data_IF_241570606073
#
_entry.id   IF_241570606073
#
_cell.length_a   1.000
_cell.length_b   1.000
_cell.length_c   1.000
_cell.angle_alpha   90.00
_cell.angle_beta   90.00
_cell.angle_gamma   90.00
#
_symmetry.space_group_name_H-M   'P 1'
#
loop_
_entity.id
_entity.type
_entity.pdbx_description
1 polymer ?
#
# COMPACT_ATOMS: atom_id res chain seq x y z
N UNK A 1 22.47 -13.38 7.33
CA UNK A 1 21.69 -12.06 7.79
C UNK A 1 20.30 -11.68 6.37
N UNK A 2 18.96 -11.54 7.62
CA UNK A 2 17.78 -11.96 6.72
C UNK A 2 17.59 -10.43 6.10
N UNK A 3 17.74 -10.43 5.00
CA UNK A 3 17.29 -8.94 4.16
C UNK A 3 16.35 -8.42 4.85
N UNK A 4 16.26 -6.81 5.19
CA UNK A 4 15.41 -5.77 6.18
C UNK A 4 14.11 -5.51 5.18
N UNK A 5 12.93 -5.90 4.97
CA UNK A 5 11.63 -5.90 4.44
C UNK A 5 11.61 -4.39 4.23
N UNK A 6 10.59 -3.87 2.61
CA UNK A 6 9.96 -2.89 2.41
C UNK A 6 8.72 -2.74 2.67
N UNK A 7 8.80 -1.34 2.75
CA UNK A 7 7.63 -1.00 2.93
C UNK A 7 6.91 0.23 2.22
N UNK A 8 5.72 -0.18 1.65
CA UNK A 8 5.37 1.09 0.74
C UNK A 8 4.36 1.85 1.34
N UNK A 9 4.24 2.69 2.32
CA UNK A 9 3.67 3.83 3.06
C UNK A 9 2.85 4.85 1.93
N UNK A 10 1.44 3.98 1.99
CA UNK A 10 0.68 5.24 0.91
C UNK A 10 -1.07 5.39 1.52
N UNK A 11 -1.73 6.78 1.23
CA UNK A 11 -2.83 6.12 1.36
C UNK A 11 -3.52 5.28 0.02
N UNK A 12 -4.94 4.72 0.30
CA UNK A 12 -5.29 4.15 -0.20
C UNK A 12 -5.41 5.00 -1.88
N UNK A 13 -5.78 3.96 -2.71
CA UNK A 13 -5.84 4.37 -4.23
C UNK A 13 -4.64 5.35 -4.68
N UNK A 14 -3.57 4.94 -3.70
CA UNK A 14 -1.94 5.78 -5.11
C UNK A 14 -1.14 5.12 -5.28
N UNK A 15 -1.49 4.01 -6.01
CA UNK A 15 -0.84 3.32 -6.80
C UNK A 15 -0.10 2.03 -6.67
N UNK A 16 -0.46 1.82 -5.27
CA UNK A 16 0.54 0.74 -4.61
C UNK A 16 0.87 -0.68 -4.85
N UNK A 17 -0.45 -1.25 -5.17
CA UNK A 17 -0.63 -2.39 -6.23
C UNK A 17 0.18 -2.29 -6.95
N UNK A 18 0.64 -1.57 -8.16
CA UNK A 18 1.20 -1.13 -9.32
C UNK A 18 2.88 -1.42 -8.90
N UNK A 19 3.27 -0.65 -8.02
CA UNK A 19 4.64 -0.34 -7.71
C UNK A 19 4.96 -1.51 -6.63
N UNK A 20 4.37 -2.72 -5.95
CA UNK A 20 4.44 -3.70 -4.92
C UNK A 20 4.90 -5.02 -5.85
N UNK A 21 3.85 -4.90 -7.50
CA UNK A 21 4.08 -5.84 -7.96
C UNK A 21 4.89 -5.35 -9.20
N UNK A 22 5.45 -4.57 -9.59
CA UNK A 22 6.53 -4.11 -10.17
C UNK A 22 7.94 -4.14 -8.87
N UNK A 23 8.05 -3.85 -7.78
CA UNK A 23 9.05 -4.54 -7.29
C UNK A 23 9.55 -6.28 -6.82
N UNK A 24 7.97 -6.53 -6.63
CA UNK A 24 7.92 -8.44 -7.04
C UNK A 24 8.65 -9.26 -8.01
N UNK A 25 8.82 -8.77 -9.24
CA UNK A 25 9.35 -9.12 -10.29
C UNK A 25 11.19 -9.04 -10.36
N UNK A 26 11.58 -8.11 -9.31
CA UNK A 26 13.02 -7.86 -8.93
C UNK A 26 13.35 -9.32 -8.55
N UNK A 27 14.10 -9.82 -9.16
CA UNK A 27 14.80 -11.53 -8.86
C UNK A 27 15.90 -11.44 -7.32
N UNK A 28 15.38 -10.10 -6.60
CA UNK A 28 16.35 -10.24 -4.99
C UNK A 28 14.97 -9.74 -4.39
N UNK A 29 13.89 -9.26 -4.74
CA UNK A 29 12.40 -9.04 -3.96
C UNK A 29 11.71 -10.26 -4.20
N UNK A 30 10.91 -10.05 -3.04
CA UNK A 30 9.25 -10.49 -3.49
C UNK A 30 8.24 -9.82 -2.65
N UNK A 31 7.24 -9.75 -3.77
CA UNK A 31 5.83 -8.57 -3.27
C UNK A 31 4.83 -9.63 -2.74
N UNK A 32 4.31 -9.00 -1.32
CA UNK A 32 2.60 -9.76 -0.96
C UNK A 32 1.94 -8.84 -1.07
N UNK A 33 0.71 -9.37 -0.86
CA UNK A 33 -0.35 -8.76 -1.59
C UNK A 33 -0.88 -7.98 0.02
N UNK A 34 -1.93 -7.28 0.29
CA UNK A 34 -2.20 -6.50 1.19
C UNK A 34 -2.68 -7.82 2.38
N UNK A 35 -1.36 -7.85 3.35
CA UNK A 35 -1.14 -9.01 4.83
C UNK A 35 -2.11 -8.13 5.60
N UNK A 36 -2.14 -6.97 5.97
CA UNK A 36 -2.89 -6.05 7.49
C UNK A 36 -2.48 -7.06 8.02
N UNK A 37 -0.98 -7.72 8.10
CA UNK A 37 -1.02 -8.85 9.18
C UNK A 37 -0.45 -7.67 10.38
N UNK A 38 0.85 -6.78 10.47
CA UNK A 38 1.11 -5.76 11.11
C UNK A 38 0.15 -4.31 11.84
N UNK A 39 -0.93 -4.48 11.23
CA UNK A 39 -1.90 -3.85 11.63
C UNK A 39 -2.41 -3.80 12.89
N UNK A 40 -2.15 -5.13 13.85
CA UNK A 40 -2.19 -5.85 14.77
C UNK A 40 -0.99 -5.96 15.85
N UNK A 41 -1.12 -6.30 16.59
CA UNK A 41 -0.06 -6.85 17.56
C UNK A 41 0.07 -8.20 17.43
N UNK A 42 -1.53 -8.97 17.63
CA UNK A 42 -1.92 -10.30 17.68
C UNK A 42 -2.87 -10.34 16.34
N UNK A 43 -2.77 -11.64 15.66
CA UNK A 43 -3.43 -12.20 15.34
C UNK A 43 -5.18 -12.42 15.33
N UNK A 44 -5.20 -12.44 16.27
CA UNK A 44 -6.60 -12.81 17.22
C UNK A 44 -7.23 -11.37 16.94
N UNK A 45 -6.95 -10.48 17.12
CA UNK A 45 -7.71 -8.99 16.73
C UNK A 45 -7.54 -8.82 15.40
N UNK A 46 -7.26 -9.33 14.23
CA UNK A 46 -7.49 -9.06 12.94
C UNK A 46 -8.68 -10.31 12.53
N UNK A 47 -8.78 -11.06 13.47
CA UNK A 47 -10.04 -12.10 13.36
C UNK A 47 -11.07 -11.58 13.54
N UNK A 48 -10.93 -10.33 14.81
CA UNK A 48 -12.06 -9.84 15.67
C UNK A 48 -12.52 -8.83 14.56
N UNK A 49 -12.03 -8.31 13.20
CA UNK A 49 -12.13 -6.95 12.16
C UNK A 49 -12.37 -8.08 10.90
N UNK A 50 -12.74 -8.86 10.89
CA UNK A 50 -12.78 -9.41 9.07
C UNK A 50 -13.36 -7.94 8.07
N UNK A 51 -14.20 -7.39 8.56
CA UNK A 51 -14.34 -6.71 7.26
C UNK A 51 -13.68 -5.25 7.19
N UNK A 52 -12.90 -4.79 7.99
CA UNK A 52 -12.23 -3.49 7.57
C UNK A 52 -10.58 -4.13 7.61
N UNK A 53 -10.32 -5.54 8.10
CA UNK A 53 -8.73 -6.27 8.13
C UNK A 53 -8.79 -7.69 7.53
N UNK A 54 -9.25 -7.89 5.86
CA UNK A 54 -9.82 -9.05 5.36
C UNK A 54 -7.92 -9.91 5.65
N UNK A 55 -8.09 -11.06 5.71
CA UNK A 55 -7.36 -11.74 5.73
C UNK A 55 -6.27 -12.37 4.72
N UNK A 56 -7.65 -12.14 3.44
CA UNK A 56 -7.26 -12.69 2.41
C UNK A 56 -5.43 -12.68 1.76
N UNK A 57 -4.94 -11.48 1.56
CA UNK A 57 -4.00 -11.38 1.35
C UNK A 57 -2.73 -12.49 2.33
N UNK A 58 -3.09 -12.27 3.64
CA UNK A 58 -2.01 -13.51 4.36
C UNK A 58 -2.27 -15.04 4.12
N UNK A 59 -3.88 -15.67 3.90
CA UNK A 59 -4.30 -16.89 3.52
C UNK A 59 -3.18 -17.10 2.51
N UNK A 60 -3.48 -15.81 1.29
CA UNK A 60 -2.90 -16.52 -0.31
C UNK A 60 -1.69 -16.32 0.32
N UNK A 61 -0.82 -15.65 1.14
CA UNK A 61 0.48 -15.68 1.60
C UNK A 61 1.17 -16.85 1.71
N UNK A 62 0.48 -17.28 2.79
CA UNK A 62 0.60 -18.84 2.86
C UNK A 62 0.49 -19.90 2.41
N UNK A 63 -0.55 -20.07 1.65
CA UNK A 63 -0.34 -21.08 0.80
C UNK A 63 0.13 -20.55 0.16
N UNK A 64 0.53 -19.87 -0.87
CA UNK A 64 1.55 -19.84 -1.89
C UNK A 64 2.58 -20.35 -1.18
N UNK A 65 3.42 -19.56 -0.20
CA UNK A 65 5.02 -19.78 0.58
C UNK A 65 4.91 -21.24 0.88
N UNK A 66 4.31 -21.85 1.77
CA UNK A 66 4.12 -23.22 2.48
C UNK A 66 3.63 -24.27 1.58
N UNK A 67 2.07 -24.13 0.75
CA UNK A 67 1.37 -25.16 -0.27
C UNK A 67 2.45 -25.43 -1.45
N UNK A 68 2.44 -23.61 -2.21
CA UNK A 68 3.14 -23.97 -3.73
C UNK A 68 2.22 -23.46 -4.24
N UNK A 69 1.00 -22.78 -3.85
CA UNK A 69 -0.01 -23.22 -5.03
C UNK A 69 -1.04 -22.22 -4.00
N UNK A 70 -2.15 -21.57 -4.84
CA UNK A 70 -3.25 -21.27 -4.23
C UNK A 70 -5.06 -21.35 -4.36
N UNK A 71 -4.36 -22.92 -4.16
CA UNK A 71 -5.97 -23.76 -3.89
C UNK A 71 -7.03 -23.85 -2.40
N UNK A 72 -8.33 -24.03 -2.68
CA UNK A 72 -9.00 -23.94 -2.00
C UNK A 72 -8.28 -24.91 -0.58
N UNK A 73 -7.59 -25.85 -0.75
CA UNK A 73 -6.65 -27.08 0.17
C UNK A 73 -5.90 -25.80 0.74
N UNK A 74 -5.01 -25.23 -0.03
CA UNK A 74 -4.29 -24.29 0.36
C UNK A 74 -4.33 -23.13 1.20
N UNK A 75 -6.02 -22.94 1.48
CA UNK A 75 -6.40 -21.59 1.81
C UNK A 75 -7.03 -22.27 3.41
N UNK A 76 -7.19 -23.38 3.58
CA UNK A 76 -7.59 -24.15 4.56
C UNK A 76 -6.45 -24.68 5.45
N UNK A 77 -5.17 -24.85 4.35
CA UNK A 77 -4.01 -25.41 5.78
C UNK A 77 -3.27 -23.87 5.90
N UNK A 78 -3.53 -22.78 5.18
CA UNK A 78 -3.35 -21.43 5.76
C UNK A 78 -3.62 -21.02 7.12
N UNK A 79 -5.26 -20.99 7.12
CA UNK A 79 -6.13 -21.13 7.79
C UNK A 79 -5.40 -21.81 9.41
N UNK A 80 -5.41 -22.93 8.79
CA UNK A 80 -4.58 -23.78 10.14
C UNK A 80 -3.20 -23.28 10.50
N UNK A 81 -2.50 -22.75 9.65
CA UNK A 81 -1.22 -22.41 9.91
C UNK A 81 -1.37 -20.87 10.74
N UNK A 82 -1.82 -20.42 10.45
CA UNK A 82 -2.58 -19.11 11.04
C UNK A 82 -3.12 -19.55 12.86
N UNK A 83 -3.73 -20.42 12.43
CA UNK A 83 -4.41 -20.59 14.13
C UNK A 83 -3.26 -21.60 15.04
N UNK A 84 -2.57 -21.65 14.42
CA UNK A 84 -1.20 -21.95 15.10
C UNK A 84 -0.62 -21.09 16.12
N UNK A 85 -0.72 -19.67 15.46
CA UNK A 85 0.21 -18.63 15.84
C UNK A 85 -0.60 -17.41 16.18
N UNK A 86 -1.76 -17.90 16.84
CA UNK A 86 -3.09 -16.61 17.42
C UNK A 86 -2.02 -16.54 18.41
N UNK A 87 -0.93 -16.76 19.51
CA UNK A 87 -0.57 -16.63 20.54
C UNK A 87 0.64 -16.06 20.02
N UNK A 88 1.20 -16.06 19.25
CA UNK A 88 2.81 -15.18 19.08
C UNK A 88 1.83 -13.65 18.70
N UNK A 89 3.22 -13.04 18.52
CA UNK A 89 2.67 -11.54 17.80
C UNK A 89 2.73 -11.42 16.22
N UNK A 90 2.23 -10.61 15.89
CA UNK A 90 2.05 -10.56 14.17
C UNK A 90 3.81 -9.97 14.17
N UNK A 91 4.63 -9.67 14.17
CA UNK A 91 6.07 -9.48 14.11
C UNK A 91 6.63 -10.25 13.91
N UNK A 92 6.34 -11.54 14.51
CA UNK A 92 7.42 -12.79 14.64
C UNK A 92 6.89 -13.40 14.08
N UNK A 93 5.76 -13.65 13.39
CA UNK A 93 5.05 -13.94 12.62
C UNK A 93 5.63 -13.41 11.16
N UNK A 94 5.54 -12.22 10.49
CA UNK A 94 5.92 -11.70 9.81
C UNK A 94 7.46 -11.64 9.41
N UNK A 95 8.44 -12.34 10.25
CA UNK A 95 9.52 -12.66 10.51
C UNK A 95 9.67 -13.80 9.98
N UNK A 96 8.86 -14.85 10.36
CA UNK A 96 8.52 -16.30 10.20
C UNK A 96 8.66 -16.39 8.46
N UNK A 97 8.08 -15.72 8.22
CA UNK A 97 7.29 -15.33 6.38
C UNK A 97 8.92 -14.84 5.60
N UNK A 98 9.27 -13.88 6.50
CA UNK A 98 10.64 -13.14 5.63
C UNK A 98 11.50 -14.29 5.82
N UNK A 99 11.71 -14.98 6.82
CA UNK A 99 12.87 -16.13 6.89
C UNK A 99 12.32 -17.36 5.93
N UNK A 100 11.20 -17.37 5.50
CA UNK A 100 10.60 -18.41 4.24
C UNK A 100 11.25 -18.00 2.77
N UNK A 101 11.09 -16.98 2.61
CA UNK A 101 11.34 -16.29 1.14
C UNK A 101 13.06 -16.38 1.05
N UNK A 102 14.15 -16.34 2.47
CA UNK A 102 15.23 -15.69 2.00
C UNK A 102 16.21 -16.56 0.97
N UNK A 103 16.53 -15.74 0.19
CA UNK A 103 17.70 -14.89 0.33
C UNK A 103 16.66 -13.24 -0.02
N UNK A 104 15.59 -13.69 -0.44
CA UNK A 104 14.76 -12.66 -1.27
C UNK A 104 14.10 -11.67 0.17
N UNK A 105 14.39 -10.35 -0.81
CA UNK A 105 13.81 -9.46 0.52
C UNK A 105 12.42 -9.10 0.13
N UNK A 106 11.31 -8.87 0.94
CA UNK A 106 10.12 -8.46 1.54
C UNK A 106 9.42 -7.44 0.87
N UNK A 107 8.53 -6.92 0.32
CA UNK A 107 7.92 -5.75 -0.35
C UNK A 107 6.34 -6.35 0.19
N UNK A 108 5.96 -5.04 1.41
CA UNK A 108 4.35 -5.35 1.68
C UNK A 108 4.03 -4.05 1.71
N UNK A 109 2.70 -3.80 1.31
CA UNK A 109 2.17 -2.54 0.97
C UNK A 109 0.34 -3.02 1.42
N UNK A 110 0.25 -2.94 2.61
CA UNK A 110 -1.07 -2.46 3.21
C UNK A 110 -1.75 -1.53 3.28
N UNK A 111 -2.88 -1.01 3.00
CA UNK A 111 -3.32 0.14 3.09
C UNK A 111 -3.83 0.32 4.64
N UNK A 112 -4.07 -0.85 5.38
CA UNK A 112 -4.30 -1.04 6.76
C UNK A 112 -3.23 -0.07 7.95
N UNK A 113 -1.61 -0.20 7.20
CA UNK A 113 -0.38 0.49 8.02
C UNK A 113 -0.70 1.87 8.23
N UNK A 114 -1.99 2.18 6.85
CA UNK A 114 -1.52 4.05 7.15
C UNK A 114 -2.97 4.35 7.50
N UNK A 115 -3.53 4.05 7.98
CA UNK A 115 -4.79 4.07 8.84
C UNK A 115 -5.24 5.20 9.82
N UNK A 116 -5.78 6.58 9.86
CA UNK A 116 -5.71 7.44 10.97
C UNK A 116 -6.26 7.12 12.54
N UNK A 117 -7.38 5.87 12.26
CA UNK A 117 -7.38 5.27 13.28
C UNK A 117 -6.55 4.68 14.08
N UNK A 118 -5.47 3.84 13.42
CA UNK A 118 -4.55 2.87 14.01
C UNK A 118 -3.04 3.87 13.88
N UNK A 119 -2.86 4.78 14.73
CA UNK A 119 -1.59 5.68 13.92
C UNK A 119 -0.37 4.62 14.57
N UNK A 120 -0.85 3.77 16.05
CA UNK A 120 0.62 2.77 16.44
C UNK A 120 0.77 1.89 15.62
N UNK A 121 0.07 1.42 14.91
CA UNK A 121 0.33 0.63 13.55
C UNK A 121 1.87 1.16 13.15
N UNK A 122 2.34 2.67 12.11
CA UNK A 122 3.83 3.12 12.33
C UNK A 122 4.79 2.59 13.05
N UNK A 123 4.36 3.26 14.57
CA UNK A 123 5.16 3.19 15.70
C UNK A 123 5.64 1.50 15.60
N UNK A 124 4.43 0.15 16.02
CA UNK A 124 4.63 -0.84 15.40
C UNK A 124 6.09 -1.75 14.67
N UNK A 125 5.30 -0.92 13.28
CA UNK A 125 6.52 -1.25 12.22
C UNK A 125 7.84 -0.80 12.57
N UNK A 126 7.93 0.24 12.72
CA UNK A 126 9.61 0.84 12.84
C UNK A 126 10.04 0.04 14.18
N UNK A 127 9.44 0.01 15.32
CA UNK A 127 9.79 -0.83 16.71
C UNK A 127 10.32 -2.64 16.22
N UNK A 128 9.13 -3.19 15.37
CA UNK A 128 9.44 -4.61 14.92
C UNK A 128 10.46 -4.95 13.68
N UNK A 129 10.85 -3.35 13.03
CA UNK A 129 11.98 -3.74 11.70
C UNK A 129 12.76 -2.21 11.90
N UNK A 130 14.05 -2.28 12.73
CA UNK A 130 13.97 -1.19 13.02
C UNK A 130 15.29 -0.79 11.65
N UNK A 131 15.37 -1.85 11.26
CA UNK A 131 16.27 -1.55 9.54
C UNK A 131 15.91 -1.66 8.15
N UNK A 132 13.94 -1.08 8.70
CA UNK A 132 13.40 -1.64 7.12
C UNK A 132 13.75 -0.09 6.42
N UNK A 133 13.35 -0.84 4.99
CA UNK A 133 13.39 0.62 4.16
C UNK A 133 12.18 0.82 4.17
N UNK A 134 11.85 2.42 3.61
CA UNK A 134 10.17 2.76 3.62
C UNK A 134 10.34 3.45 2.02
N UNK A 135 9.23 3.19 1.56
CA UNK A 135 8.40 4.01 0.51
C UNK A 135 7.40 4.84 1.06
N UNK A 136 7.43 6.04 0.91
CA UNK A 136 6.13 6.94 0.96
C UNK A 136 5.85 7.19 -0.66
N UNK A 137 5.14 6.53 -0.99
CA UNK A 137 3.90 7.14 -2.14
C UNK A 137 3.05 7.06 -2.05
N UNK A 138 3.39 8.83 -2.84
CA UNK A 138 1.90 9.90 -2.97
C UNK A 138 1.26 9.86 -4.32
N UNK A 139 -0.06 10.07 -4.12
CA UNK A 139 -0.92 10.10 -5.39
C UNK A 139 -1.50 12.10 -5.13
N UNK A 140 -1.98 12.65 -6.15
CA UNK A 140 -2.20 13.68 -6.49
C UNK A 140 -3.59 14.04 -5.65
N UNK A 141 -3.67 14.79 -4.83
CA UNK A 141 -4.77 14.64 -4.11
C UNK A 141 -6.63 14.91 -4.61
N UNK A 142 -6.24 15.52 -5.43
CA UNK A 142 -7.51 15.80 -6.39
C UNK A 142 -8.06 13.90 -7.35
N UNK A 143 -7.03 13.98 -7.59
CA UNK A 143 -7.04 12.54 -8.64
C UNK A 143 -7.49 11.34 -7.30
N UNK A 144 -6.96 10.97 -6.47
CA UNK A 144 -6.86 10.29 -5.18
C UNK A 144 -8.16 10.57 -4.50
N UNK A 145 -8.93 12.03 -4.37
CA UNK A 145 -10.15 11.62 -3.54
C UNK A 145 -11.12 11.53 -4.61
N UNK A 146 -11.17 11.95 -5.94
CA UNK A 146 -11.75 11.47 -6.77
C UNK A 146 -12.25 9.70 -7.34
N UNK A 147 -10.98 9.31 -6.77
CA UNK A 147 -11.25 7.93 -6.77
C UNK A 147 -12.41 7.38 -5.55
N UNK A 148 -11.76 7.99 -4.08
CA UNK A 148 -12.69 7.49 -2.98
C UNK A 148 -14.06 7.61 -3.15
N UNK A 149 -14.55 8.80 -4.09
CA UNK A 149 -15.58 9.27 -4.60
C UNK A 149 -16.41 8.34 -5.63
N UNK A 150 -15.60 7.29 -6.24
CA UNK A 150 -16.68 6.60 -7.22
C UNK A 150 -17.33 4.99 -6.51
N UNK A 151 -16.69 4.89 -5.55
CA UNK A 151 -17.05 3.59 -4.97
C UNK A 151 -17.77 3.74 -3.44
N UNK A 152 -19.75 3.10 -3.50
CA UNK A 152 -20.20 4.04 -1.74
C UNK A 152 -18.97 3.37 -0.67
N UNK A 153 -18.99 1.64 -1.19
CA UNK A 153 -18.03 1.40 0.37
C UNK A 153 -16.73 2.16 0.81
N UNK A 154 -16.14 2.96 0.07
CA UNK A 154 -15.18 4.12 0.01
C UNK A 154 -15.88 4.76 0.55
N UNK A 155 -16.47 5.53 -0.14
CA UNK A 155 -17.27 6.65 0.77
C UNK A 155 -17.85 6.31 1.95
N UNK A 156 -18.40 5.26 2.69
CA UNK A 156 -18.66 4.33 3.75
C UNK A 156 -17.76 4.47 4.59
N UNK A 157 -16.28 4.31 3.92
CA UNK A 157 -15.64 4.30 4.62
C UNK A 157 -14.41 5.65 5.08
N UNK A 158 -15.26 7.03 4.57
CA UNK A 158 -14.70 7.99 4.79
C UNK A 158 -15.79 8.80 5.69
N UNK A 159 -17.18 8.16 5.55
CA UNK A 159 -17.72 8.32 7.00
C UNK A 159 -17.29 8.10 8.49
N UNK A 160 -16.49 6.99 8.22
CA UNK A 160 -16.18 6.72 9.24
C UNK A 160 -15.21 6.51 9.62
N UNK A 161 -13.82 7.64 9.21
CA UNK A 161 -12.80 8.21 9.38
C UNK A 161 -13.17 9.82 9.58
N UNK A 162 -14.32 9.87 9.63
CA UNK A 162 -15.01 11.01 10.01
C UNK A 162 -14.20 12.14 9.24
N UNK A 163 -14.38 11.60 7.86
CA UNK A 163 -13.62 13.04 7.10
C UNK A 163 -14.53 13.74 6.32
N UNK A 164 -14.88 15.09 6.90
CA UNK A 164 -15.67 16.08 6.43
C UNK A 164 -15.64 17.13 6.67
N UNK A 165 -15.95 18.03 5.65
CA UNK A 165 -15.90 19.55 5.39
C UNK A 165 -16.69 20.12 6.80
N UNK A 166 -16.45 21.09 7.37
CA UNK A 166 -17.32 22.17 7.81
C UNK A 166 -17.47 23.39 7.76
N UNK A 167 -17.59 23.80 6.96
CA UNK A 167 -17.21 25.02 6.22
C UNK A 167 -18.59 25.54 5.50
N UNK A 168 -19.28 24.70 5.39
CA UNK A 168 -20.93 24.74 4.91
C UNK A 168 -22.30 24.23 5.55
N UNK A 169 -22.99 24.53 5.66
CA UNK A 169 -24.34 24.57 6.90
C UNK A 169 -24.31 22.91 6.86
N UNK A 170 -24.17 22.38 5.99
CA UNK A 170 -24.13 20.64 7.08
C UNK A 170 -22.99 20.17 6.99
N UNK A 171 -22.26 19.36 7.60
CA UNK A 171 -20.86 18.75 6.96
C UNK A 171 -20.90 17.77 5.97
N UNK A 172 -19.84 18.15 4.89
CA UNK A 172 -20.02 17.76 3.62
C UNK A 172 -18.82 16.26 3.48
N UNK A 173 -19.11 15.42 3.11
CA UNK A 173 -17.93 14.50 3.24
C UNK A 173 -16.93 15.01 2.31
N UNK A 174 -15.61 14.72 2.52
CA UNK A 174 -14.71 15.42 1.91
C UNK A 174 -12.97 14.55 1.78
N UNK A 175 -13.04 13.75 0.94
CA UNK A 175 -11.70 12.81 1.34
C UNK A 175 -10.68 13.37 1.17
N UNK A 176 -10.18 14.89 1.29
CA UNK A 176 -8.95 15.47 1.11
C UNK A 176 -8.70 15.80 2.63
N UNK A 177 -9.38 15.69 3.48
CA UNK A 177 -9.14 15.47 5.19
C UNK A 177 -8.50 14.26 5.23
N UNK A 178 -8.80 13.15 4.57
CA UNK A 178 -8.45 12.06 4.87
C UNK A 178 -6.83 11.85 4.18
N UNK A 179 -6.91 12.37 3.04
CA UNK A 179 -5.52 12.04 2.15
C UNK A 179 -4.56 13.18 3.00
N UNK A 180 -4.77 14.28 3.46
CA UNK A 180 -3.78 15.36 4.34
C UNK A 180 -3.74 14.45 5.93
N UNK A 181 -4.59 13.98 6.63
CA UNK A 181 -4.46 13.45 8.00
C UNK A 181 -3.09 12.23 7.61
N UNK A 182 -3.29 11.20 6.60
CA UNK A 182 -2.54 9.78 6.35
C UNK A 182 -1.08 10.31 5.63
N UNK A 183 -1.08 11.22 5.13
CA UNK A 183 0.46 11.76 4.59
C UNK A 183 0.89 12.50 5.65
N UNK A 184 0.24 13.27 6.60
CA UNK A 184 1.09 13.81 7.58
C UNK A 184 1.32 12.96 8.89
N UNK A 185 0.60 11.94 8.74
CA UNK A 185 1.36 10.71 9.66
C UNK A 185 2.06 10.03 9.46
N UNK A 186 2.54 9.73 8.13
CA UNK A 186 3.14 9.17 6.97
C UNK A 186 4.78 10.01 7.83
N UNK A 187 4.46 11.15 6.94
CA UNK A 187 5.88 12.35 7.23
C UNK A 187 6.37 12.38 8.47
N UNK A 188 5.51 12.37 9.99
CA UNK A 188 5.72 12.57 11.45
C UNK A 188 6.32 11.30 11.77
N UNK A 189 6.27 9.89 10.65
CA UNK A 189 7.18 8.93 11.49
C UNK A 189 8.16 8.54 10.83
N UNK A 190 8.34 9.24 9.38
CA UNK A 190 9.43 9.06 8.79
C UNK A 190 10.51 10.22 9.23
N UNK A 191 9.76 11.29 9.67
CA UNK A 191 11.11 12.11 10.59
C UNK A 191 11.88 11.43 11.69
N UNK A 192 11.33 10.51 12.11
CA UNK A 192 12.12 9.48 13.16
C UNK A 192 12.80 8.58 12.51
N UNK A 193 12.83 8.54 11.22
CA UNK A 193 14.24 7.45 10.25
C UNK A 193 14.91 8.20 9.52
N UNK A 194 16.34 7.32 9.92
CA UNK A 194 17.36 7.58 9.09
C UNK A 194 16.89 7.74 7.58
N UNK A 195 17.47 9.10 6.97
CA UNK A 195 17.02 9.63 5.25
C UNK A 195 17.59 8.63 4.34
N UNK A 196 18.51 7.79 4.56
CA UNK A 196 18.80 6.48 3.52
C UNK A 196 18.37 5.48 3.93
N UNK A 197 17.15 5.26 4.88
CA UNK A 197 16.10 3.96 4.71
C UNK A 197 14.80 5.02 4.18
N UNK A 198 14.47 5.83 3.67
CA UNK A 198 13.21 6.04 3.05
C UNK A 198 13.50 7.02 1.98
N UNK A 199 12.23 6.76 1.23
CA UNK A 199 12.21 8.16 -0.32
C UNK A 199 11.05 8.32 -0.56
N UNK A 200 10.73 9.05 -1.36
CA UNK A 200 9.37 9.62 -1.50
C UNK A 200 8.79 9.92 -3.23
N UNK A 201 8.12 9.04 -3.39
CA UNK A 201 7.72 9.07 -5.06
C UNK A 201 6.57 9.20 -5.15
N UNK A 202 6.08 10.28 -6.31
CA UNK A 202 4.64 10.54 -7.24
C UNK A 202 4.59 9.20 -7.82
N UNK A 203 3.46 8.43 -7.49
CA UNK A 203 3.16 7.20 -8.31
C UNK A 203 2.60 7.53 -9.84
N UNK A 204 2.15 8.41 -10.01
CA UNK A 204 1.89 9.14 -11.27
C UNK A 204 3.16 9.16 -12.03
N UNK A 205 4.39 9.45 -11.00
CA UNK A 205 6.17 9.40 -12.24
C UNK A 205 6.57 8.12 -12.47
N UNK A 206 5.88 7.27 -11.51
CA UNK A 206 6.45 5.97 -11.28
C UNK A 206 5.79 4.93 -12.52
N UNK A 207 4.54 5.46 -13.10
CA UNK A 207 4.01 4.80 -13.62
C UNK A 207 4.00 5.25 -15.42
N UNK A 208 4.44 6.47 -15.29
CA UNK A 208 4.55 7.60 -16.05
C UNK A 208 6.01 7.00 -16.79
N UNK A 209 7.16 7.16 -16.11
CA UNK A 209 8.76 6.82 -16.29
C UNK A 209 8.91 5.87 -15.17
N UNK A 210 8.60 4.57 -15.48
CA UNK A 210 9.22 3.58 -14.47
C UNK A 210 10.52 3.36 -14.65
N UNK A 211 11.17 3.42 -15.75
CA UNK A 211 12.59 3.11 -16.15
C UNK A 211 13.62 4.05 -15.28
N UNK A 212 13.28 5.25 -15.16
CA UNK A 212 13.96 6.00 -13.75
C UNK A 212 14.05 5.77 -12.56
N UNK A 213 12.91 6.10 -12.19
CA UNK A 213 12.02 5.68 -10.69
C UNK A 213 12.24 4.40 -10.39
N UNK A 214 12.41 3.20 -11.05
CA UNK A 214 12.71 1.65 -11.08
C UNK A 214 14.23 1.35 -10.82
N UNK A 215 15.44 2.16 -11.73
CA UNK A 215 16.23 2.54 -11.34
C UNK A 215 16.96 3.05 -10.07
N UNK A 216 16.48 4.30 -10.03
CA UNK A 216 16.38 4.81 -8.49
C UNK A 216 16.24 4.11 -7.29
N UNK A 217 15.21 3.57 -7.23
CA UNK A 217 14.64 2.61 -6.49
C UNK A 217 15.99 1.32 -5.88
N UNK A 218 16.31 0.72 -7.41
CA UNK A 218 16.92 -0.24 -6.96
C UNK A 218 18.55 0.27 -6.43
N UNK A 219 19.14 1.31 -6.99
CA UNK A 219 20.34 2.01 -6.77
C UNK A 219 20.09 2.52 -5.20
N UNK A 220 18.97 3.01 -4.24
CA UNK A 220 18.82 3.45 -3.34
C UNK A 220 18.84 1.49 -2.65
N UNK A 221 18.28 0.75 -2.55
CA UNK A 221 18.20 -0.82 -2.04
C UNK A 221 19.68 -1.27 -2.11
N UNK A 222 20.39 -1.06 -3.13
CA UNK A 222 21.87 -1.44 -3.21
C UNK A 222 21.64 -2.89 -4.07
N UNK A 223 20.31 -3.26 -5.32
CA UNK A 223 20.19 -4.29 -5.32
C UNK A 223 20.84 -4.14 -6.77
N UNK A 224 20.68 -4.74 -7.97
CA UNK A 224 21.03 -5.28 -9.19
C UNK A 224 20.36 -4.52 -10.29
N UNK A 225 20.63 -4.14 -11.30
CA UNK A 225 20.40 -3.41 -12.27
C UNK A 225 20.98 -3.52 -13.67
N UNK A 226 19.69 -3.70 -14.07
CA UNK A 226 20.18 -3.94 -15.99
C UNK A 226 18.47 -4.29 -16.79
N UNK A 227 18.44 -4.69 -18.35
CA UNK A 227 18.08 -4.92 -19.43
C UNK A 227 16.72 -5.49 -18.33
N UNK A 228 17.38 -6.93 -18.41
CA UNK A 228 16.34 -7.96 -18.14
C UNK A 228 15.67 -7.60 -17.15
N UNK A 229 15.99 -7.16 -15.76
CA UNK A 229 15.65 -6.78 -14.48
C UNK A 229 14.17 -5.86 -14.61
N UNK A 230 14.41 -4.22 -15.51
CA UNK A 230 13.77 -4.13 -15.32
C UNK A 230 12.55 -4.43 -16.38
N UNK A 231 12.67 -5.18 -17.72
CA UNK A 231 11.61 -5.93 -18.75
C UNK A 231 10.84 -6.48 -17.41
N UNK A 232 11.46 -7.41 -16.56
CA UNK A 232 10.58 -8.15 -15.67
C UNK A 232 10.20 -7.08 -14.75
N UNK A 233 10.32 -6.21 -14.23
CA UNK A 233 9.39 -5.42 -13.32
C UNK A 233 8.18 -4.71 -13.77
N UNK A 234 8.35 -4.38 -15.33
CA UNK A 234 7.37 -4.18 -15.71
C UNK A 234 6.06 -5.23 -15.82
N UNK A 235 6.24 -6.47 -15.88
CA UNK A 235 5.31 -7.48 -16.09
C UNK A 235 4.57 -7.75 -15.04
N UNK A 236 3.67 -6.84 -14.73
CA UNK A 236 3.39 -7.04 -13.04
C UNK A 236 2.15 -7.94 -13.07
N UNK A 237 1.95 -8.07 -14.13
CA UNK A 237 0.91 -9.30 -14.34
C UNK A 237 1.31 -11.13 -13.89
N UNK A 238 2.54 -10.73 -13.86
CA UNK A 238 3.44 -11.77 -13.71
C UNK A 238 3.37 -12.25 -12.32
N UNK A 239 3.06 -11.21 -11.23
CA UNK A 239 3.30 -11.95 -9.97
C UNK A 239 1.78 -12.48 -9.74
N UNK A 240 2.38 -13.67 -8.47
CA UNK A 240 1.32 -14.24 -8.48
C UNK A 240 0.08 -14.01 -7.71
N UNK A 241 -0.10 -12.99 -6.89
CA UNK A 241 -0.72 -11.85 -6.04
C UNK A 241 -1.57 -11.36 -7.49
N UNK A 242 -1.08 -10.94 -8.55
CA UNK A 242 -1.64 -10.15 -9.58
C UNK A 242 -3.30 -10.43 -10.19
N UNK A 243 -4.18 -12.13 -9.13
CA UNK A 243 -5.18 -12.48 -9.75
C UNK A 243 -6.01 -12.46 -8.50
N UNK A 244 -6.79 -12.87 -9.06
CA UNK A 244 -8.08 -13.37 -8.07
C UNK A 244 -7.68 -14.74 -7.66
N UNK A 245 -7.74 -14.83 -6.13
CA UNK A 245 -7.47 -15.67 -5.27
C UNK A 245 -8.18 -16.89 -5.09
N UNK A 246 -8.41 -18.07 -4.48
CA UNK A 246 -9.61 -19.15 -4.62
C UNK A 246 -10.72 -18.37 -3.97
N UNK A 247 -11.45 -19.32 -3.72
CA UNK A 247 -12.80 -18.78 -2.85
C UNK A 247 -11.92 -19.09 -1.32
N UNK A 248 -12.93 -17.92 -0.41
CA UNK A 248 -12.14 -17.74 0.77
C UNK A 248 -11.05 -17.04 1.00
N UNK A 249 -10.34 -16.39 0.22
CA UNK A 249 -9.50 -15.57 0.02
C UNK A 249 -9.28 -14.93 -1.72
N UNK A 250 -10.14 -14.44 -1.93
CA UNK A 250 -10.31 -13.80 -2.99
C UNK A 250 -9.64 -12.20 -3.68
N UNK A 251 -9.45 -12.17 -2.63
CA UNK A 251 -8.66 -10.72 -2.91
C UNK A 251 -7.52 -10.34 -2.61
N UNK A 252 -6.85 -9.47 -1.57
CA UNK A 252 -5.53 -9.03 -1.38
C UNK A 252 -5.30 -7.87 -2.23
N UNK A 253 -5.09 -7.42 -3.23
CA UNK A 253 -5.37 -6.09 -3.69
C UNK A 253 -6.10 -5.29 -3.81
N UNK A 254 -6.24 -4.45 -4.16
CA UNK A 254 -7.47 -3.47 -4.92
C UNK A 254 -8.45 -4.63 -6.02
N UNK A 255 -9.36 -4.37 -6.19
CA UNK A 255 -9.94 -4.92 -7.46
C UNK A 255 -10.03 -4.55 -8.38
N UNK A 256 -9.68 -2.85 -8.55
CA UNK A 256 -9.48 -2.72 -9.58
C UNK A 256 -8.31 -2.82 -10.70
N UNK A 257 -6.81 -3.09 -9.93
CA UNK A 257 -5.52 -3.83 -10.30
C UNK A 257 -5.68 -4.95 -10.89
N UNK A 258 -6.34 -6.19 -10.01
CA UNK A 258 -6.57 -7.26 -10.25
C UNK A 258 -7.22 -7.85 -11.38
N UNK A 259 -8.41 -6.79 -11.96
CA UNK A 259 -9.14 -7.10 -13.02
C UNK A 259 -8.21 -6.31 -14.55
N UNK A 260 -7.19 -5.91 -14.25
CA UNK A 260 -6.26 -5.58 -15.24
C UNK A 260 -4.47 -5.15 -14.79
N UNK A 261 -3.74 -6.62 -14.31
CA UNK A 261 -2.54 -6.30 -13.68
C UNK A 261 -1.40 -5.63 -14.23
N UNK A 262 -1.76 -5.85 -15.79
CA UNK A 262 -0.54 -5.58 -16.64
C UNK A 262 -0.11 -3.83 -16.60
N UNK A 263 0.78 -3.27 -16.61
CA UNK A 263 1.25 -2.30 -16.53
C UNK A 263 0.57 -1.47 -17.81
N UNK A 264 -0.19 -0.41 -17.68
CA UNK A 264 -0.68 0.47 -18.97
C UNK A 264 -0.15 1.97 -18.36
N UNK A 265 1.28 1.82 -19.29
CA UNK A 265 2.16 3.13 -19.41
C UNK A 265 1.14 3.91 -20.31
N UNK A 266 0.79 4.96 -19.42
CA UNK A 266 0.28 6.07 -19.46
C UNK A 266 1.00 7.43 -19.78
N UNK A 267 1.74 7.68 -21.04
CA UNK A 267 2.87 8.80 -21.60
C UNK A 267 2.18 10.12 -21.52
N UNK A 268 2.67 11.05 -21.12
CA UNK A 268 2.35 12.46 -21.04
C UNK A 268 0.77 12.50 -20.21
N UNK A 269 0.57 11.75 -19.22
CA UNK A 269 -0.63 12.37 -18.72
C UNK A 269 -0.55 13.57 -17.91
N UNK A 270 -0.97 14.52 -18.29
CA UNK A 270 -0.83 15.97 -17.35
C UNK A 270 -1.50 15.56 -16.29
N UNK A 271 -0.33 15.84 -15.08
CA UNK A 271 -1.14 16.04 -13.54
C UNK A 271 -2.61 17.27 -13.41
N UNK A 272 -3.15 16.80 -12.62
CA UNK A 272 -4.28 17.82 -12.11
C UNK A 272 -3.39 18.61 -11.73
N UNK A 273 -4.11 19.78 -11.97
CA UNK A 273 -3.90 21.28 -11.27
C UNK A 273 -4.13 20.94 -10.02
N UNK A 274 -3.77 21.92 -9.00
CA UNK A 274 -4.28 22.39 -7.65
C UNK A 274 -5.43 23.19 -7.37
N UNK A 275 -5.98 23.68 -8.49
CA UNK A 275 -6.76 24.87 -8.30
C UNK A 275 -8.32 24.74 -8.87
N UNK A 276 -9.54 25.16 -8.81
CA UNK A 276 -10.52 24.96 -9.47
C UNK A 276 -11.42 24.07 -8.10
N UNK A 277 -12.31 23.74 -8.89
CA UNK A 277 -13.77 23.32 -8.06
C UNK A 277 -14.09 21.69 -8.10
N UNK A 278 -14.12 21.23 -6.68
CA UNK A 278 -13.69 19.96 -6.62
C UNK A 278 -15.16 19.20 -7.01
N UNK A 279 -14.97 18.01 -8.17
CA UNK A 279 -16.42 17.60 -8.58
C UNK A 279 -17.28 16.88 -7.59
N UNK A 280 -16.59 16.32 -6.38
CA UNK A 280 -17.33 15.56 -5.65
C UNK A 280 -18.49 17.30 -4.64
N UNK A 281 -18.28 18.30 -5.01
CA UNK A 281 -18.58 19.62 -4.09
C UNK A 281 -19.61 20.27 -5.12
N UNK A 282 -20.81 20.58 -4.06
CA UNK A 282 -21.86 21.20 -5.09
C UNK A 282 -21.75 22.95 -4.79
N UNK A 283 -20.97 23.20 -3.65
CA UNK A 283 -21.08 24.58 -3.24
C UNK A 283 -19.70 25.23 -4.37
N UNK A 284 -18.82 24.24 -5.27
CA UNK A 284 -17.73 24.97 -6.00
C UNK A 284 -16.32 24.91 -5.15
N UNK A 285 -16.21 24.42 -3.94
CA UNK A 285 -15.30 24.71 -3.69
C UNK A 285 -13.69 24.05 -3.76
N UNK A 286 -13.04 24.22 -3.67
CA UNK A 286 -11.31 23.35 -3.96
C UNK A 286 -10.80 23.16 -3.10
N UNK A 287 -9.67 22.80 -3.28
CA UNK A 287 -8.72 22.50 -2.00
C UNK A 287 -8.41 23.20 -0.64
N UNK A 288 -8.47 22.82 0.27
CA UNK A 288 -7.77 23.74 1.09
C UNK A 288 -6.60 24.58 1.05
N UNK A 289 -6.07 25.46 1.67
CA UNK A 289 -5.20 25.79 1.74
C UNK A 289 -4.13 24.90 2.63
N UNK A 290 -4.22 24.16 3.19
CA UNK A 290 -3.21 22.92 3.77
C UNK A 290 -3.27 21.63 3.14
N UNK A 291 -3.99 21.76 2.56
CA UNK A 291 -4.13 20.57 1.61
C UNK A 291 -3.00 21.07 0.26
N UNK A 292 -3.42 22.21 -0.31
CA UNK A 292 -2.44 22.61 -1.12
C UNK A 292 -1.11 22.67 -1.05
N UNK A 293 -0.48 23.29 0.40
CA UNK A 293 0.80 23.67 0.64
C UNK A 293 1.26 22.31 0.85
N UNK A 294 0.71 20.83 1.26
CA UNK A 294 1.29 19.53 1.45
C UNK A 294 1.53 19.56 0.32
N UNK A 295 0.33 19.11 -0.92
CA UNK A 295 0.49 18.83 -2.11
C UNK A 295 1.96 19.68 -3.10
N UNK A 296 2.04 21.11 -2.87
CA UNK A 296 3.40 21.67 -2.92
C UNK A 296 4.46 20.89 -1.98
N UNK A 297 4.75 20.54 -0.92
CA UNK A 297 5.79 19.85 -0.85
C UNK A 297 6.03 18.71 -0.92
N UNK A 298 5.36 17.73 -1.66
CA UNK A 298 4.88 17.02 -2.74
C UNK A 298 5.80 17.21 -4.08
N UNK A 299 5.69 17.74 -4.68
CA UNK A 299 6.19 18.18 -5.69
C UNK A 299 4.61 18.25 -7.10
N UNK A 300 3.35 18.72 -6.47
CA UNK A 300 2.33 18.91 -6.89
C UNK A 300 2.27 20.52 -7.44
N UNK A 301 1.52 20.96 -8.40
CA UNK A 301 1.18 22.09 -8.51
C UNK A 301 0.06 22.00 -9.21
#
# INVERSE_FOLDING_TARGET
>A
MLANPIFILASPFSFRAALCAMLGQHPNLYDLPDMNLLAREYPTNLLDEPATLPLDGLLRSVGQLYGGEQTLESMEMARRWLYQRLSKQTRDIYLELCRKIDPLRMVDSSAAYTNPKQPETLHRIGAGFPKAYYIHLVRHPRTQCQAWMKDPRSVSELHALKSYAHDTNQPVIDPQFDWQHRNRMILNFLDGIPTDRWIRLRGEDVISNPRDHLEEICRWLKIPWNESVYEAMLATENSVYSSAGPYGAKWGRNPEFLRSPALRQRYGHRTSKLDGSLPWRTDGAGLTGETIELARQFGYE
#
